data_IF_797183691165
#
_entry.id   IF_797183691165
#
_cell.length_a   1.000
_cell.length_b   1.000
_cell.length_c   1.000
_cell.angle_alpha   90.00
_cell.angle_beta   90.00
_cell.angle_gamma   90.00
#
_symmetry.space_group_name_H-M   'P 1'
#
loop_
_entity.id
_entity.type
_entity.pdbx_description
1 polymer ?
#
# COMPACT_ATOMS: atom_id res chain seq x y z
N UNK A 1 -9.18 18.33 1.27
CA UNK A 1 -8.05 17.81 0.53
C UNK A 1 -6.59 18.10 1.25
N UNK A 2 -6.25 17.47 1.66
CA UNK A 2 -4.57 18.09 2.15
C UNK A 2 -3.91 18.03 1.27
N UNK A 3 -3.09 19.45 0.42
CA UNK A 3 -1.96 19.72 -0.59
C UNK A 3 -1.16 19.21 0.37
N UNK A 4 -0.23 18.16 0.11
CA UNK A 4 1.17 17.96 0.56
C UNK A 4 1.53 18.79 -0.56
N UNK A 5 2.70 19.69 0.49
CA UNK A 5 3.65 20.38 -0.64
C UNK A 5 4.31 19.53 -1.05
N UNK A 6 4.54 19.59 -2.33
CA UNK A 6 5.47 18.78 -3.17
C UNK A 6 6.66 19.31 -3.14
N UNK A 7 7.27 19.22 -2.34
CA UNK A 7 9.05 19.39 -2.45
C UNK A 7 9.36 19.10 -4.04
N UNK A 8 10.38 20.31 -4.44
CA UNK A 8 10.62 19.87 -6.14
C UNK A 8 11.17 18.92 -6.25
N UNK A 9 12.30 18.29 -4.92
CA UNK A 9 13.04 17.21 -4.82
C UNK A 9 12.18 15.37 -5.14
N UNK A 10 11.07 15.56 -4.52
CA UNK A 10 10.09 14.30 -4.63
C UNK A 10 9.83 14.13 -5.97
N UNK A 11 9.86 12.84 -6.27
CA UNK A 11 9.31 12.47 -7.49
C UNK A 11 8.02 11.67 -7.10
N UNK A 12 7.98 11.44 -5.70
CA UNK A 12 6.90 11.11 -4.97
C UNK A 12 6.38 11.35 -3.56
N UNK A 13 5.73 11.84 -2.83
CA UNK A 13 5.76 12.17 -1.63
C UNK A 13 5.39 10.78 -1.18
N UNK A 14 5.42 10.49 0.28
CA UNK A 14 5.10 9.48 1.16
C UNK A 14 3.80 9.22 1.61
N UNK A 15 3.62 7.97 1.54
CA UNK A 15 2.26 7.34 1.15
C UNK A 15 2.48 5.94 1.80
N UNK A 16 1.49 5.24 1.60
CA UNK A 16 1.44 3.72 1.67
C UNK A 16 0.25 3.22 0.29
N UNK A 17 0.19 2.18 -0.22
CA UNK A 17 -0.48 1.60 -1.33
C UNK A 17 -1.71 1.33 -0.78
N UNK A 18 -2.66 1.50 -1.62
CA UNK A 18 -4.54 0.96 -0.64
C UNK A 18 -4.70 -0.47 -1.29
N UNK A 19 -4.07 -0.56 -2.46
CA UNK A 19 -4.46 -1.68 -2.74
C UNK A 19 -3.57 -3.38 -2.21
N UNK A 20 -3.86 -3.93 -2.87
CA UNK A 20 -3.13 -5.73 -2.79
C UNK A 20 -1.61 -5.59 -2.62
N UNK A 21 -1.43 -5.60 -3.48
CA UNK A 21 0.46 -5.59 -4.06
C UNK A 21 0.67 -4.85 -5.38
N UNK A 22 1.36 -3.81 -5.28
CA UNK A 22 2.25 -3.68 -6.65
C UNK A 22 3.25 -3.65 -6.72
N UNK A 23 3.65 -4.14 -8.22
CA UNK A 23 4.94 -4.27 -9.09
C UNK A 23 5.20 -2.60 -9.47
N UNK A 24 6.33 -2.61 -9.28
CA UNK A 24 7.40 -1.63 -9.98
C UNK A 24 8.45 -2.08 -10.84
N UNK A 25 8.48 -1.60 -11.97
CA UNK A 25 9.93 -1.85 -12.82
C UNK A 25 10.56 -0.10 -12.45
N UNK A 26 11.74 -0.12 -12.02
CA UNK A 26 12.06 1.38 -12.58
C UNK A 26 13.62 1.32 -13.30
N UNK A 27 13.91 1.88 -13.74
CA UNK A 27 15.70 2.10 -14.32
C UNK A 27 16.18 2.57 -13.53
N UNK A 28 16.58 3.21 -12.57
CA UNK A 28 17.25 3.65 -11.73
C UNK A 28 17.11 3.59 -10.01
N UNK A 29 17.87 3.82 -9.32
CA UNK A 29 17.62 3.91 -7.37
C UNK A 29 16.67 4.95 -7.22
N UNK A 30 16.42 5.06 -6.22
CA UNK A 30 15.07 6.69 -5.46
C UNK A 30 13.77 6.32 -4.76
N UNK A 31 13.62 4.75 -4.71
CA UNK A 31 12.67 4.21 -3.96
C UNK A 31 13.23 4.21 -2.87
N UNK A 32 12.33 5.08 -1.47
CA UNK A 32 12.72 4.47 0.10
C UNK A 32 11.65 3.68 0.35
N UNK A 33 11.72 2.96 1.33
CA UNK A 33 10.82 2.50 2.51
C UNK A 33 11.08 3.18 4.02
N UNK A 34 10.19 3.08 4.96
CA UNK A 34 10.59 3.58 5.76
C UNK A 34 9.52 2.08 6.74
N UNK A 35 10.44 1.62 8.04
CA UNK A 35 9.98 0.63 8.48
C UNK A 35 8.75 0.61 9.03
N UNK A 36 7.90 -0.25 9.44
CA UNK A 36 6.71 0.25 10.56
C UNK A 36 7.00 0.31 11.68
N UNK A 37 6.57 0.99 12.52
CA UNK A 37 6.61 1.35 14.21
C UNK A 37 6.52 2.75 14.79
N UNK A 38 7.66 3.25 14.22
CA UNK A 38 7.53 5.28 14.82
C UNK A 38 7.24 5.44 13.28
N UNK A 39 6.75 6.97 12.93
CA UNK A 39 7.37 8.21 11.91
C UNK A 39 8.53 8.49 12.09
N UNK A 40 9.24 8.73 13.20
CA UNK A 40 10.87 8.71 13.30
C UNK A 40 11.46 7.91 12.65
N UNK A 41 11.24 6.60 12.52
CA UNK A 41 12.00 5.62 12.09
C UNK A 41 12.83 5.87 10.58
N UNK A 42 14.07 5.82 10.54
CA UNK A 42 15.10 6.49 9.19
C UNK A 42 14.07 5.73 7.82
N UNK A 43 14.17 6.82 6.72
CA UNK A 43 13.94 6.22 5.51
C UNK A 43 15.29 5.12 5.06
N UNK A 44 14.89 4.28 4.88
CA UNK A 44 15.84 3.29 3.81
C UNK A 44 15.83 3.19 2.09
N UNK A 45 16.55 3.55 1.75
CA UNK A 45 17.25 2.94 0.15
C UNK A 45 16.52 1.65 -0.42
N UNK A 46 15.86 1.74 -1.32
CA UNK A 46 15.29 0.59 -2.08
C UNK A 46 16.26 0.65 -2.80
N UNK A 47 17.87 -0.89 -3.31
CA UNK A 47 18.88 -0.47 -4.49
C UNK A 47 17.76 -1.18 -5.16
N UNK A 48 18.48 -0.27 -6.66
CA UNK A 48 17.93 -0.55 -8.06
C UNK A 48 18.19 -2.04 -8.10
N UNK A 49 17.76 -3.09 -8.83
CA UNK A 49 18.33 -4.33 -9.56
C UNK A 49 17.92 -4.43 -10.21
N UNK A 50 18.90 -4.60 -12.01
CA UNK A 50 18.68 -4.86 -13.25
C UNK A 50 17.83 -6.08 -13.50
N UNK A 51 16.54 -5.66 -14.50
CA UNK A 51 15.44 -6.53 -15.07
C UNK A 51 14.88 -6.85 -13.84
N UNK A 52 14.93 -6.66 -12.75
CA UNK A 52 13.89 -6.84 -11.20
C UNK A 52 12.89 -6.19 -11.44
N UNK A 53 11.55 -6.76 -10.37
CA UNK A 53 10.62 -5.74 -9.70
C UNK A 53 10.63 -5.37 -8.39
N UNK A 54 10.76 -4.28 -7.84
CA UNK A 54 10.18 -4.25 -6.72
C UNK A 54 8.70 -4.21 -6.00
N UNK A 55 8.73 -5.23 -5.18
CA UNK A 55 7.17 -5.59 -4.87
C UNK A 55 6.61 -4.94 -3.77
N UNK A 56 5.79 -4.05 -3.81
CA UNK A 56 5.40 -3.98 -1.97
C UNK A 56 3.84 -4.11 -1.93
N UNK A 57 3.63 -4.00 -0.55
CA UNK A 57 2.42 -4.84 0.02
C UNK A 57 1.10 -3.18 0.00
N UNK A 58 0.31 -3.41 0.12
CA UNK A 58 -0.72 -2.52 0.40
C UNK A 58 -1.70 -2.90 1.37
N UNK A 59 -2.32 -1.82 1.73
CA UNK A 59 -3.63 -2.18 2.96
C UNK A 59 -4.25 -3.15 2.64
N UNK A 60 -4.99 -3.64 2.05
CA UNK A 60 -6.15 -4.54 1.64
C UNK A 60 -5.27 -5.94 2.04
N UNK A 61 -3.69 -5.71 1.52
CA UNK A 61 -2.99 -7.57 1.39
C UNK A 61 -2.85 -7.27 3.16
N UNK A 62 -2.37 -5.97 4.10
CA UNK A 62 -1.88 -6.01 5.18
C UNK A 62 -3.66 -6.21 6.30
N UNK A 63 -4.81 -5.94 5.29
CA UNK A 63 -6.24 -6.49 5.95
C UNK A 63 -6.30 -7.89 6.00
N UNK A 64 -6.55 -8.11 5.21
CA UNK A 64 -6.16 -10.34 4.00
C UNK A 64 -5.39 -10.49 5.75
N UNK A 65 -4.46 -10.68 5.94
CA UNK A 65 -3.46 -11.32 6.38
C UNK A 65 -3.11 -10.78 8.13
N UNK A 66 -4.25 -10.43 8.53
CA UNK A 66 -4.42 -9.50 9.80
C UNK A 66 -3.09 -9.29 10.52
N UNK A 67 -2.45 -8.30 9.50
CA UNK A 67 -1.74 -7.65 9.70
C UNK A 67 -0.02 -7.84 9.82
N UNK A 68 0.11 -9.79 9.43
CA UNK A 68 1.38 -10.06 9.40
C UNK A 68 2.26 -9.59 7.90
N UNK A 69 1.73 -9.04 6.97
CA UNK A 69 2.13 -8.22 5.70
C UNK A 69 1.58 -7.52 6.04
N UNK A 70 2.61 -6.11 6.46
CA UNK A 70 2.31 -4.94 6.71
C UNK A 70 2.34 -3.55 5.70
N UNK A 71 1.49 -3.06 5.60
CA UNK A 71 1.25 -1.76 3.61
C UNK A 71 2.92 -0.84 4.52
N UNK A 72 3.46 -1.13 3.31
CA UNK A 72 5.07 -0.50 3.60
C UNK A 72 5.01 1.08 3.56
N UNK A 73 5.47 2.06 4.10
CA UNK A 73 5.21 3.22 3.44
C UNK A 73 6.38 3.59 2.83
N UNK A 74 6.60 3.82 2.33
CA UNK A 74 7.65 4.43 0.98
C UNK A 74 7.52 5.88 0.19
N UNK A 75 8.58 6.29 -0.18
CA UNK A 75 8.51 7.97 -1.02
C UNK A 75 9.54 7.61 -2.07
N UNK A 76 9.44 8.79 -2.99
CA UNK A 76 10.23 8.61 -4.18
C UNK A 76 11.11 10.11 -3.90
N UNK A 77 12.71 9.92 -3.69
CA UNK A 77 13.71 10.81 -3.86
C UNK A 77 13.89 10.95 -5.29
N UNK A 78 13.96 12.01 -5.77
CA UNK A 78 14.84 12.44 -6.93
C UNK A 78 16.28 12.53 -6.55
N UNK A 79 17.02 11.48 -6.50
CA UNK A 79 18.36 11.32 -6.14
C UNK A 79 19.51 11.34 -7.63
N UNK A 80 18.64 11.01 -8.98
CA UNK A 80 19.69 10.59 -9.90
C UNK A 80 20.07 11.87 -10.54
N UNK A 81 21.37 12.37 -11.85
CA UNK A 81 21.84 13.67 -11.91
C UNK A 81 21.18 13.85 -13.43
N UNK A 82 20.01 12.08 -13.94
CA UNK A 82 19.11 12.43 -14.93
C UNK A 82 18.03 11.70 -14.59
N UNK A 83 17.14 11.65 -15.46
CA UNK A 83 15.29 11.48 -15.46
C UNK A 83 15.68 10.26 -15.24
N UNK A 84 14.57 10.08 -14.22
CA UNK A 84 14.30 8.31 -13.67
C UNK A 84 12.75 8.08 -14.50
N UNK A 85 12.69 7.04 -14.78
CA UNK A 85 10.88 6.77 -15.32
C UNK A 85 11.08 5.27 -14.25
N UNK A 86 9.98 4.88 -14.28
CA UNK A 86 8.99 4.28 -13.57
C UNK A 86 7.71 3.29 -14.05
N UNK A 87 7.43 2.27 -14.11
CA UNK A 87 6.16 1.89 -14.40
C UNK A 87 6.01 0.60 -13.11
N UNK A 88 4.63 1.43 -12.07
CA UNK A 88 3.86 0.61 -11.48
C UNK A 88 2.98 -0.11 -11.84
N UNK A 89 2.30 -1.41 -11.70
CA UNK A 89 0.94 -2.08 -11.63
C UNK A 89 0.54 -2.09 -10.37
N UNK A 90 -0.70 -1.74 -10.13
CA UNK A 90 -1.17 -2.05 -9.12
C UNK A 90 -2.35 -3.24 -9.05
N UNK A 91 -1.74 -3.73 -8.13
CA UNK A 91 -2.97 -5.24 -7.89
C UNK A 91 -4.20 -4.78 -6.80
N UNK A 92 -5.37 -4.86 -7.58
CA UNK A 92 -6.87 -4.56 -6.35
C UNK A 92 -7.37 -5.61 -6.62
N UNK A 93 -7.85 -6.29 -5.55
CA UNK A 93 -9.72 -6.49 -5.88
C UNK A 93 -10.61 -6.18 -6.80
N UNK A 94 -11.86 -6.64 -6.76
CA UNK A 94 -12.58 -6.19 -6.90
C UNK A 94 -13.02 -4.56 -6.47
N UNK A 95 -13.40 -3.63 -6.57
CA UNK A 95 -14.04 -2.75 -5.94
C UNK A 95 -14.99 -2.90 -5.27
N UNK A 96 -16.09 -3.56 -5.13
CA UNK A 96 -16.83 -4.18 -4.80
C UNK A 96 -16.71 -5.75 -3.37
N UNK A 97 -15.37 -5.79 -3.55
CA UNK A 97 -14.98 -7.37 -2.72
C UNK A 97 -15.24 -6.64 -1.15
N UNK A 98 -15.54 -7.74 -0.31
CA UNK A 98 -15.16 -7.23 1.03
C UNK A 98 -14.02 -7.70 1.50
N UNK A 99 -13.34 -7.00 1.81
CA UNK A 99 -11.76 -6.92 2.37
C UNK A 99 -11.78 -7.57 3.80
N UNK A 100 -11.51 -8.78 4.84
CA UNK A 100 -11.46 -8.31 6.38
C UNK A 100 -10.36 -9.88 6.47
N UNK A 101 -10.14 -10.14 7.39
CA UNK A 101 -8.77 -10.98 7.71
C UNK A 101 -9.28 -12.23 7.74
N UNK A 102 -8.57 -13.23 6.68
CA UNK A 102 -8.57 -14.04 6.39
C UNK A 102 -8.47 -15.34 7.55
N UNK A 103 -9.47 -16.38 8.31
CA UNK A 103 -9.80 -16.97 9.06
C UNK A 103 -8.44 -17.99 8.68
N UNK A 104 -7.86 -18.23 7.81
CA UNK A 104 -6.82 -19.47 6.86
C UNK A 104 -5.85 -18.95 7.44
N UNK A 105 -5.57 -17.67 7.69
CA UNK A 105 -4.31 -16.86 7.40
C UNK A 105 -4.06 -16.53 9.02
N UNK A 106 -4.90 -16.68 10.17
CA UNK A 106 -4.91 -16.41 11.64
C UNK A 106 -4.93 -17.63 12.45
N UNK A 107 -4.23 -17.36 13.10
CA UNK A 107 -3.64 -18.44 14.51
C UNK A 107 -4.85 -18.89 15.03
N UNK A 108 -4.85 -19.88 15.58
CA UNK A 108 -6.20 -20.96 16.40
C UNK A 108 -6.30 -19.45 17.80
N UNK A 109 -7.70 -19.27 18.01
CA UNK A 109 -8.02 -18.46 18.68
C UNK A 109 -7.23 -17.01 18.70
N UNK A 110 -6.67 -16.49 17.57
CA UNK A 110 -6.84 -15.17 17.15
C UNK A 110 -7.93 -14.34 17.33
N UNK A 111 -7.52 -12.92 17.39
CA UNK A 111 -8.73 -11.89 17.33
C UNK A 111 -8.45 -10.91 16.16
N UNK A 112 -9.52 -10.89 15.41
CA UNK A 112 -9.35 -10.12 14.01
C UNK A 112 -8.73 -8.61 14.70
N UNK A 113 -7.41 -8.01 13.83
CA UNK A 113 -6.93 -6.50 14.20
C UNK A 113 -7.73 -5.69 13.32
N UNK A 114 -8.43 -6.25 12.10
CA UNK A 114 -9.01 -5.07 11.23
C UNK A 114 -10.56 -5.36 11.36
N UNK A 115 -11.28 -4.68 11.01
CA UNK A 115 -12.65 -4.38 10.65
C UNK A 115 -12.83 -4.78 9.41
N UNK A 116 -13.81 -5.18 8.82
CA UNK A 116 -14.77 -5.81 7.69
C UNK A 116 -14.83 -4.27 6.72
N UNK A 117 -14.37 -4.14 5.52
CA UNK A 117 -14.76 -3.18 4.51
C UNK A 117 -14.38 -3.27 3.09
N UNK A 118 -15.22 -2.28 2.12
CA UNK A 118 -15.34 -2.95 0.92
C UNK A 118 -13.93 -2.03 0.34
N UNK A 119 -13.19 -2.97 -0.70
CA UNK A 119 -12.06 -3.06 -1.42
C UNK A 119 -11.80 -1.17 -1.79
N UNK A 120 -13.34 -1.25 -2.51
CA UNK A 120 -12.94 0.34 -3.38
C UNK A 120 -12.03 1.47 -2.54
N UNK A 121 -11.16 1.92 -3.14
CA UNK A 121 -10.43 3.48 -2.67
C UNK A 121 -10.98 4.10 -1.71
N UNK A 122 -12.05 4.42 -1.63
CA UNK A 122 -12.95 5.04 -0.21
C UNK A 122 -13.07 4.07 0.76
N UNK A 123 -13.90 2.45 0.99
CA UNK A 123 -13.94 1.47 1.57
C UNK A 123 -13.03 1.82 2.48
N UNK A 124 -11.31 1.38 1.75
CA UNK A 124 -10.76 1.01 2.12
C UNK A 124 -9.82 2.31 3.34
N UNK A 125 -10.08 3.45 2.60
CA UNK A 125 -9.52 4.70 3.24
C UNK A 125 -10.19 5.46 4.44
N UNK A 126 -11.71 4.86 4.06
CA UNK A 126 -12.48 5.77 5.20
C UNK A 126 -13.86 4.57 6.01
N UNK A 127 -13.35 3.64 5.28
CA UNK A 127 -13.98 2.70 6.74
C UNK A 127 -15.82 2.85 6.79
N UNK A 128 -16.08 3.14 6.09
CA UNK A 128 -17.45 3.94 5.93
C UNK A 128 -18.31 2.54 5.66
N UNK A 129 -19.41 2.26 6.70
CA UNK A 129 -20.31 1.29 6.84
C UNK A 129 -21.25 1.42 5.80
N UNK A 130 -21.91 2.44 4.84
CA UNK A 130 -22.68 2.65 3.96
C UNK A 130 -22.23 2.21 2.76
N UNK A 131 -20.66 1.94 2.28
CA UNK A 131 -19.95 1.12 1.37
C UNK A 131 -20.28 -0.22 1.66
N UNK A 132 -20.98 -0.92 2.68
CA UNK A 132 -20.83 -2.39 2.99
C UNK A 132 -22.49 -2.99 2.69
N UNK A 133 -23.21 -1.87 2.97
CA UNK A 133 -24.77 -2.35 1.61
C UNK A 133 -24.66 -2.41 1.20
N UNK A 134 -23.99 -1.29 -0.15
CA UNK A 134 -24.04 -1.26 -1.15
C UNK A 134 -23.58 -2.59 -1.98
N UNK A 135 -22.44 -2.89 -1.21
CA UNK A 135 -21.66 -3.90 -1.81
C UNK A 135 -22.63 -5.54 -1.47
N UNK A 136 -23.01 -5.55 -0.40
CA UNK A 136 -24.24 -6.59 -0.34
C UNK A 136 -25.47 -6.45 -1.17
N UNK A 137 -25.58 -5.79 -1.83
CA UNK A 137 -26.77 -4.78 -2.31
C UNK A 137 -27.08 -5.59 -3.84
N UNK A 138 -25.90 -5.99 -3.96
CA UNK A 138 -25.06 -6.51 -5.21
C UNK A 138 -24.67 -7.65 -5.60
N UNK A 139 -24.33 -8.50 -4.11
CA UNK A 139 -24.11 -9.81 -4.35
C UNK A 139 -25.34 -11.10 -4.70
#
# INVERSE_FOLDING_TARGET
QQQQQQDPEMGAGSHVDYGALTLIAEDCAGLEVQRRGSLDNPWEDVPHVEGAFVVNTGYVLEKLTNGRLPATRHRVQNKNAMDRYSLALFLDPNPESIVKPLEALMKEGEKPKYEQCVAGHKGVRFGNPKYLELAAARA
#
